data_IF_117259318488
#
_entry.id   IF_117259318488
#
_cell.length_a   1.000
_cell.length_b   1.000
_cell.length_c   1.000
_cell.angle_alpha   90.00
_cell.angle_beta   90.00
_cell.angle_gamma   90.00
#
_symmetry.space_group_name_H-M   'P 1'
#
loop_
_entity.id
_entity.type
_entity.pdbx_description
1 polymer ?
#
# COMPACT_ATOMS: atom_id res chain seq x y z
N UNK A 1 15.44 -13.84 -12.16
CA UNK A 1 15.88 -14.95 -11.25
C UNK A 1 14.52 -16.20 -11.07
N UNK A 2 14.46 -16.79 -11.61
CA UNK A 2 13.68 -18.09 -11.75
C UNK A 2 13.03 -18.54 -10.59
N UNK A 3 11.66 -18.74 -10.28
CA UNK A 3 11.16 -19.06 -9.21
C UNK A 3 12.15 -20.32 -8.36
N UNK A 4 12.85 -21.17 -9.43
CA UNK A 4 13.44 -22.64 -8.62
C UNK A 4 14.66 -21.98 -8.35
N UNK A 5 15.48 -20.73 -8.37
CA UNK A 5 16.43 -19.92 -8.16
C UNK A 5 16.75 -19.74 -6.79
N UNK A 6 15.50 -19.58 -5.97
CA UNK A 6 15.05 -18.95 -4.38
C UNK A 6 15.46 -20.25 -3.86
N UNK A 7 14.68 -21.82 -4.18
CA UNK A 7 15.03 -22.73 -3.70
C UNK A 7 16.71 -23.64 -3.67
N UNK A 8 16.94 -22.85 -4.88
CA UNK A 8 18.40 -23.38 -5.10
C UNK A 8 19.48 -22.79 -4.57
N UNK A 9 19.05 -21.21 -4.20
CA UNK A 9 19.66 -20.25 -3.17
C UNK A 9 19.52 -20.62 -1.83
N UNK A 10 18.49 -20.97 -1.12
CA UNK A 10 18.43 -21.70 0.24
C UNK A 10 19.06 -22.84 0.41
N UNK A 11 19.79 -23.66 -0.31
CA UNK A 11 20.40 -24.95 0.06
C UNK A 11 21.86 -24.55 0.37
N UNK A 12 22.14 -23.31 -1.13
CA UNK A 12 23.84 -22.79 -1.19
C UNK A 12 23.86 -21.89 -0.32
N UNK A 13 23.10 -21.14 -0.30
CA UNK A 13 23.21 -19.76 0.62
C UNK A 13 22.41 -19.09 1.68
N UNK A 14 22.13 -20.55 2.02
CA UNK A 14 21.13 -20.54 3.60
C UNK A 14 21.44 -19.43 4.06
N UNK A 15 22.66 -18.64 4.59
CA UNK A 15 22.67 -17.66 5.48
C UNK A 15 22.26 -16.54 5.37
N UNK A 16 22.54 -16.01 4.02
CA UNK A 16 22.31 -15.20 3.10
C UNK A 16 20.75 -14.62 3.24
N UNK A 17 20.26 -15.82 2.90
CA UNK A 17 18.37 -16.19 2.58
C UNK A 17 17.89 -15.95 4.28
N UNK A 18 18.45 -16.39 5.08
CA UNK A 18 18.22 -16.70 6.54
C UNK A 18 18.33 -15.12 7.11
N UNK A 19 19.18 -14.43 6.79
CA UNK A 19 19.43 -12.87 7.03
C UNK A 19 18.70 -12.00 6.05
N UNK A 20 18.21 -12.16 5.05
CA UNK A 20 17.04 -11.29 4.06
C UNK A 20 15.79 -11.42 5.03
N UNK A 21 15.47 -13.07 4.95
CA UNK A 21 14.30 -12.97 5.48
C UNK A 21 14.01 -12.59 7.31
N UNK A 22 15.27 -12.28 7.70
CA UNK A 22 15.06 -11.84 9.12
C UNK A 22 15.20 -10.51 9.17
N UNK A 23 16.22 -9.55 8.54
CA UNK A 23 16.65 -8.36 8.26
C UNK A 23 16.06 -7.47 7.57
N UNK A 24 15.75 -8.17 6.23
CA UNK A 24 15.58 -7.35 4.84
C UNK A 24 14.00 -7.72 3.96
N UNK A 25 13.10 -8.17 4.89
CA UNK A 25 11.94 -9.03 4.62
C UNK A 25 11.53 -8.16 3.13
N UNK A 26 11.60 -6.89 2.93
CA UNK A 26 11.11 -6.36 1.50
C UNK A 26 11.98 -6.42 0.67
N UNK A 27 13.46 -6.49 0.69
CA UNK A 27 14.22 -6.69 -0.33
C UNK A 27 14.00 -8.27 -0.72
N UNK A 28 14.07 -9.17 -0.18
CA UNK A 28 13.44 -10.48 -0.38
C UNK A 28 12.33 -10.60 -1.76
N UNK A 29 11.14 -9.34 -0.70
CA UNK A 29 9.80 -10.05 -1.68
C UNK A 29 10.18 -8.82 -2.98
N UNK A 30 11.11 -8.16 -2.94
CA UNK A 30 11.06 -7.52 -4.36
C UNK A 30 11.93 -7.88 -5.38
N UNK A 31 13.07 -8.42 -4.83
CA UNK A 31 13.59 -9.62 -5.76
C UNK A 31 13.41 -10.76 -6.06
N UNK A 32 12.16 -10.92 -5.45
CA UNK A 32 11.25 -12.30 -6.18
C UNK A 32 10.34 -11.63 -6.98
N UNK A 33 10.02 -10.86 -6.68
CA UNK A 33 8.56 -10.14 -8.04
C UNK A 33 9.33 -9.38 -8.78
N UNK A 34 10.20 -8.66 -8.99
CA UNK A 34 10.94 -8.27 -9.72
C UNK A 34 11.62 -9.08 -10.52
N UNK A 35 12.14 -10.57 -10.41
CA UNK A 35 12.08 -11.93 -11.25
C UNK A 35 11.28 -12.36 -11.70
N UNK A 36 10.37 -12.60 -11.59
CA UNK A 36 9.02 -13.09 -11.75
C UNK A 36 8.36 -12.49 -12.90
N UNK A 37 7.59 -13.63 -14.07
CA UNK A 37 7.26 -13.68 -15.15
C UNK A 37 6.59 -11.63 -14.97
N UNK A 38 6.53 -10.45 -15.92
CA UNK A 38 6.03 -9.93 -16.04
C UNK A 38 6.29 -8.81 -14.83
N UNK A 39 7.60 -9.07 -13.95
CA UNK A 39 7.19 -8.13 -12.87
C UNK A 39 5.93 -8.36 -11.51
N UNK A 40 5.75 -9.48 -11.73
CA UNK A 40 4.20 -9.31 -10.78
C UNK A 40 4.03 -10.96 -10.31
N UNK A 41 3.39 -11.25 -8.91
CA UNK A 41 3.61 -12.48 -8.55
C UNK A 41 2.06 -12.37 -7.61
N UNK A 42 1.50 -13.54 -7.30
CA UNK A 42 0.40 -13.30 -6.28
C UNK A 42 1.24 -13.79 -5.14
N UNK A 43 0.05 -13.54 -4.21
CA UNK A 43 0.37 -13.52 -2.92
C UNK A 43 -0.05 -14.91 -2.58
N UNK A 44 -0.69 -16.23 -3.16
CA UNK A 44 -0.58 -17.26 -3.17
C UNK A 44 0.76 -18.09 -3.56
N UNK A 45 1.65 -17.39 -4.71
CA UNK A 45 2.84 -17.72 -5.13
C UNK A 45 4.24 -17.52 -4.31
N UNK A 46 3.99 -16.69 -3.54
CA UNK A 46 4.55 -16.07 -2.55
C UNK A 46 4.77 -16.92 -1.50
N UNK A 47 3.47 -17.22 -0.93
CA UNK A 47 3.62 -18.25 -0.07
C UNK A 47 4.04 -19.68 -0.21
N UNK A 48 3.98 -19.79 -1.20
CA UNK A 48 4.26 -21.53 -1.42
C UNK A 48 5.86 -21.97 -2.09
N UNK A 49 6.12 -20.06 -2.20
CA UNK A 49 7.76 -20.47 -2.58
C UNK A 49 8.20 -20.16 -0.53
N UNK A 50 7.91 -19.50 -0.31
CA UNK A 50 8.69 -18.69 0.89
C UNK A 50 8.35 -19.80 2.22
N UNK A 51 6.63 -20.35 2.19
CA UNK A 51 6.57 -21.65 3.14
C UNK A 51 7.48 -22.78 2.73
N UNK A 52 8.24 -22.74 1.96
CA UNK A 52 9.04 -24.20 1.75
C UNK A 52 10.45 -24.06 2.62
N UNK A 53 10.56 -22.39 2.62
CA UNK A 53 12.23 -22.38 2.90
C UNK A 53 11.85 -21.74 4.72
N UNK A 54 10.68 -21.02 4.82
CA UNK A 54 10.62 -20.55 6.39
C UNK A 54 9.75 -21.89 7.49
N UNK A 55 8.63 -22.66 6.59
CA UNK A 55 8.46 -23.13 7.25
C UNK A 55 6.46 -22.49 7.39
N UNK A 56 5.85 -23.50 6.95
CA UNK A 56 4.15 -22.81 7.14
C UNK A 56 3.95 -22.41 8.69
N UNK A 57 4.15 -22.77 9.69
CA UNK A 57 3.78 -21.70 10.56
C UNK A 57 4.46 -20.81 10.96
N UNK A 58 5.73 -20.48 10.94
CA UNK A 58 6.33 -19.46 10.69
C UNK A 58 5.97 -18.34 9.52
N UNK A 59 5.62 -18.96 8.23
CA UNK A 59 5.34 -17.67 7.38
C UNK A 59 4.21 -16.96 7.27
N UNK A 60 2.93 -17.90 8.55
CA UNK A 60 1.90 -16.58 8.60
C UNK A 60 2.50 -15.46 9.09
N UNK A 61 3.21 -15.43 10.59
CA UNK A 61 3.48 -14.71 11.34
C UNK A 61 4.38 -13.56 10.94
N UNK A 62 5.59 -13.84 9.97
CA UNK A 62 6.15 -13.37 9.38
C UNK A 62 5.98 -12.52 8.27
N UNK A 63 4.90 -13.17 7.26
CA UNK A 63 3.76 -12.56 6.05
C UNK A 63 3.07 -11.51 6.69
N UNK A 64 2.75 -11.10 7.99
CA UNK A 64 1.76 -10.59 8.35
C UNK A 64 3.00 -9.19 9.18
N UNK A 65 4.06 -9.37 9.17
CA UNK A 65 4.93 -8.50 9.38
C UNK A 65 5.47 -7.80 8.39
N UNK A 66 5.96 -8.10 7.53
CA UNK A 66 6.50 -8.10 6.13
C UNK A 66 5.18 -7.43 5.45
N UNK A 67 4.09 -7.33 5.13
CA UNK A 67 3.40 -7.04 4.59
C UNK A 67 3.29 -5.20 4.74
N UNK A 68 3.00 -5.21 6.29
CA UNK A 68 3.06 -3.85 7.03
C UNK A 68 4.77 -2.73 6.26
N UNK A 69 5.46 -3.60 6.05
CA UNK A 69 6.39 -2.79 5.45
C UNK A 69 6.42 -2.78 3.84
N UNK A 70 5.99 -4.05 3.44
CA UNK A 70 5.44 -3.75 1.95
C UNK A 70 5.29 -2.34 1.60
N UNK A 71 3.74 -2.36 2.64
CA UNK A 71 2.99 -1.05 2.14
C UNK A 71 3.87 0.27 2.12
N UNK A 72 4.76 0.54 2.93
CA UNK A 72 5.86 1.72 2.90
C UNK A 72 6.58 1.47 1.74
N UNK A 73 7.23 0.36 1.22
CA UNK A 73 8.32 0.33 0.13
C UNK A 73 7.61 0.78 -1.11
N UNK A 74 8.09 1.89 -1.79
CA UNK A 74 8.04 2.66 -2.94
C UNK A 74 8.26 1.56 -4.20
N UNK A 75 8.74 0.76 -3.97
CA UNK A 75 9.52 -0.41 -5.56
C UNK A 75 8.26 -1.07 -5.59
N UNK A 76 7.26 -1.13 -4.47
CA UNK A 76 6.64 -2.55 -4.87
C UNK A 76 4.85 -2.10 -4.32
N UNK A 77 4.04 -2.21 -5.67
CA UNK A 77 2.61 -2.36 -5.36
C UNK A 77 1.72 -3.20 -5.01
N UNK A 78 1.60 -3.02 -3.60
CA UNK A 78 0.49 -4.04 -2.91
C UNK A 78 -0.61 -4.06 -2.79
N UNK A 79 -1.14 -5.17 -3.56
CA UNK A 79 -2.67 -4.61 -3.80
C UNK A 79 -3.54 -5.09 -2.84
N UNK A 80 -4.72 -4.00 -3.16
CA UNK A 80 -5.90 -3.54 -2.30
C UNK A 80 -6.69 -5.24 -2.06
N UNK A 81 -6.82 -6.18 -3.41
CA UNK A 81 -7.79 -7.28 -3.02
C UNK A 81 -6.51 -8.42 -3.23
N UNK A 82 -7.24 -9.63 -2.53
CA UNK A 82 -6.31 -10.58 -2.14
C UNK A 82 -6.26 -11.53 -3.94
N UNK A 83 -7.17 -11.07 -4.70
CA UNK A 83 -7.17 -11.50 -6.19
C UNK A 83 -6.23 -11.02 -7.09
N UNK A 84 -5.68 -9.65 -6.40
CA UNK A 84 -4.51 -9.08 -7.37
C UNK A 84 -3.01 -9.26 -6.78
N UNK A 85 -1.96 -9.22 -7.96
CA UNK A 85 -0.86 -9.49 -7.66
C UNK A 85 -0.15 -8.38 -6.93
N UNK A 86 1.24 -8.67 -6.16
CA UNK A 86 1.96 -7.51 -5.84
C UNK A 86 2.51 -7.20 -7.62
N UNK A 87 3.48 -6.30 -7.45
CA UNK A 87 3.67 -5.65 -8.88
C UNK A 87 5.14 -5.06 -8.42
N UNK A 88 6.16 -5.13 -8.89
CA UNK A 88 7.60 -4.55 -8.78
C UNK A 88 7.48 -3.29 -10.18
N UNK A 89 7.86 -2.30 -9.11
CA UNK A 89 8.10 -0.90 -9.68
C UNK A 89 9.13 -0.66 -10.55
N UNK A 90 9.50 -0.51 -11.74
CA UNK A 90 11.30 0.17 -11.86
C UNK A 90 11.44 1.14 -11.65
N UNK A 91 10.54 1.96 -11.23
CA UNK A 91 10.64 3.23 -10.99
C UNK A 91 9.82 3.66 -9.39
N UNK A 92 10.32 4.03 -8.10
CA UNK A 92 9.76 3.96 -6.99
C UNK A 92 8.52 4.76 -7.16
N UNK A 93 7.18 4.55 -6.87
CA UNK A 93 6.51 5.40 -6.64
C UNK A 93 6.52 5.89 -5.36
N UNK A 94 6.33 6.92 -4.53
CA UNK A 94 6.16 7.26 -3.33
C UNK A 94 4.82 6.73 -2.66
N UNK A 95 4.62 6.55 -1.69
CA UNK A 95 3.32 6.31 -0.95
C UNK A 95 2.12 7.23 -1.28
N UNK A 96 2.39 7.79 -0.56
CA UNK A 96 2.01 9.42 -1.11
C UNK A 96 1.30 9.64 -2.33
N UNK A 97 2.01 9.51 -3.21
CA UNK A 97 1.52 9.72 -4.89
C UNK A 97 0.96 8.69 -5.33
N UNK A 98 1.25 7.85 -4.52
CA UNK A 98 -0.46 6.48 -4.78
C UNK A 98 -1.65 6.90 -4.23
N UNK A 99 -1.45 7.25 -2.87
CA UNK A 99 -3.00 7.85 -2.40
C UNK A 99 -3.54 8.91 -2.76
N UNK A 100 -3.02 9.64 -3.60
CA UNK A 100 -3.31 11.00 -4.53
C UNK A 100 -4.34 10.28 -5.55
N UNK A 101 -2.96 9.67 -5.89
CA UNK A 101 -3.64 8.87 -7.17
C UNK A 101 -5.35 8.24 -7.29
N UNK A 102 -5.19 7.72 -5.89
CA UNK A 102 -6.20 6.72 -5.46
C UNK A 102 -6.96 7.39 -5.16
N UNK A 103 -7.35 8.23 -4.47
CA UNK A 103 -8.25 9.72 -4.06
C UNK A 103 -8.81 10.67 -6.07
N UNK A 104 -7.75 10.67 -6.30
CA UNK A 104 -8.26 11.36 -7.87
C UNK A 104 -9.20 10.46 -8.21
N UNK A 105 -8.74 9.19 -8.64
CA UNK A 105 -9.71 8.62 -9.42
C UNK A 105 -10.77 7.37 -8.69
N UNK A 106 -10.83 7.66 -7.44
CA UNK A 106 -12.24 6.99 -6.94
C UNK A 106 -13.51 7.51 -7.21
N UNK A 107 -14.18 6.85 -7.75
CA UNK A 107 -15.76 7.37 -7.55
C UNK A 107 -16.14 6.95 -6.10
N UNK A 108 -16.01 6.36 -5.61
CA UNK A 108 -17.12 5.85 -4.48
C UNK A 108 -16.78 6.82 -3.30
N UNK A 109 -17.56 7.66 -2.52
CA UNK A 109 -17.12 8.60 -1.57
C UNK A 109 -17.48 7.85 -0.66
N UNK A 110 -17.16 7.23 -0.16
CA UNK A 110 -16.91 5.98 1.05
C UNK A 110 -15.39 6.03 1.13
N UNK A 111 -14.90 5.66 0.34
CA UNK A 111 -13.11 5.39 0.08
C UNK A 111 -12.99 6.82 -0.26
N UNK A 112 -13.26 7.63 -0.62
CA UNK A 112 -12.79 8.99 -1.50
C UNK A 112 -12.78 10.29 0.44
N UNK A 113 -13.48 9.74 1.13
CA UNK A 113 -13.81 10.27 2.49
C UNK A 113 -12.33 9.55 2.94
N UNK A 114 -12.17 8.27 3.44
CA UNK A 114 -11.18 7.63 3.87
C UNK A 114 -9.62 8.04 3.45
N UNK A 115 -9.60 7.72 1.91
CA UNK A 115 -8.33 7.89 1.63
C UNK A 115 -8.35 9.97 1.82
N UNK A 116 -9.22 10.66 1.73
CA UNK A 116 -8.71 12.02 2.10
C UNK A 116 -8.64 12.47 3.47
N UNK A 117 -9.17 11.15 4.31
CA UNK A 117 -8.52 11.60 5.88
C UNK A 117 -7.20 11.14 6.00
N UNK A 118 -6.99 10.42 5.31
CA UNK A 118 -5.11 9.23 5.16
C UNK A 118 -4.42 10.91 5.02
N UNK A 119 -4.70 11.41 3.29
CA UNK A 119 -3.76 12.24 2.96
C UNK A 119 -3.66 13.73 4.16
N UNK A 120 -4.62 14.03 4.69
CA UNK A 120 -5.02 14.94 5.43
C UNK A 120 -3.96 15.01 6.64
N UNK A 121 -3.78 13.07 7.16
CA UNK A 121 -2.77 13.11 8.10
C UNK A 121 -1.37 13.31 7.68
N UNK A 122 -1.08 12.96 6.60
CA UNK A 122 -0.06 12.99 5.45
C UNK A 122 0.44 15.03 5.33
N UNK A 123 -0.31 15.31 5.18
CA UNK A 123 0.06 16.72 4.52
C UNK A 123 0.71 17.59 6.15
N UNK A 124 0.62 17.41 7.41
CA UNK A 124 1.38 17.27 8.33
C UNK A 124 2.45 17.48 8.24
N UNK A 125 2.82 16.46 7.35
CA UNK A 125 4.53 16.38 7.46
C UNK A 125 5.02 16.19 5.63
N UNK A 126 4.11 16.16 4.91
CA UNK A 126 4.54 16.13 3.67
C UNK A 126 3.92 17.06 2.78
N UNK A 127 5.37 18.54 2.02
CA UNK A 127 4.53 19.08 1.52
C UNK A 127 3.70 19.32 0.34
N UNK A 128 3.81 18.05 -0.40
CA UNK A 128 3.42 17.96 -1.81
C UNK A 128 1.37 18.00 -1.28
N UNK A 129 1.73 16.79 -0.67
CA UNK A 129 0.24 16.60 -0.07
C UNK A 129 -0.07 18.21 0.16
N UNK A 130 0.34 18.75 0.91
CA UNK A 130 -0.02 20.16 1.74
C UNK A 130 -0.52 20.64 0.39
N UNK A 131 0.22 21.06 -0.11
CA UNK A 131 0.07 21.66 -1.34
C UNK A 131 -1.77 21.40 -2.31
N UNK A 132 -1.48 20.38 -2.31
CA UNK A 132 -2.92 19.36 -3.26
C UNK A 132 -4.26 19.49 -1.80
N UNK A 133 -4.10 20.32 -1.02
CA UNK A 133 -4.83 19.99 -0.07
C UNK A 133 -6.60 20.97 -0.37
N UNK A 134 -5.83 22.17 -0.81
CA UNK A 134 -7.36 22.64 -1.36
C UNK A 134 -7.87 22.09 -2.50
N UNK A 135 -7.63 21.52 -3.26
CA UNK A 135 -8.27 20.61 -4.61
C UNK A 135 -8.84 19.46 -4.25
N UNK A 136 -8.23 18.37 -3.01
CA UNK A 136 -8.48 17.99 -2.12
C UNK A 136 -10.01 17.97 -1.20
N UNK A 137 -9.89 19.06 -0.57
CA UNK A 137 -11.09 19.50 0.13
C UNK A 137 -12.30 19.88 -0.93
N UNK A 138 -12.30 20.58 -1.68
CA UNK A 138 -12.84 20.72 -3.18
C UNK A 138 -13.91 19.25 -3.45
N UNK A 139 -13.11 18.22 -3.61
CA UNK A 139 -13.10 17.37 -4.25
C UNK A 139 -14.08 16.40 -3.33
N UNK A 140 -13.56 16.26 -2.08
CA UNK A 140 -14.40 15.68 -0.46
C UNK A 140 -15.67 16.63 -0.61
N UNK A 141 -15.62 17.67 -0.87
CA UNK A 141 -16.67 18.50 -0.90
C UNK A 141 -18.14 18.05 -1.31
N UNK A 142 -17.71 18.18 -3.06
CA UNK A 142 -18.59 17.70 -4.05
C UNK A 142 -18.70 16.40 -4.18
N UNK A 143 -17.79 15.43 -3.36
CA UNK A 143 -18.46 14.17 -3.17
C UNK A 143 -19.51 13.08 -2.30
N UNK A 144 -19.50 14.49 -1.33
CA UNK A 144 -20.17 14.31 0.25
C UNK A 144 -21.47 14.96 -0.49
N UNK A 145 -21.91 15.66 -1.71
CA UNK A 145 -23.06 17.09 -1.71
C UNK A 145 -23.94 15.96 -2.51
N UNK A 146 -23.05 15.52 -3.11
CA UNK A 146 -23.53 14.57 -4.84
C UNK A 146 -23.93 13.20 -4.52
N UNK A 147 -23.28 13.00 -3.36
CA UNK A 147 -23.43 11.37 -2.76
C UNK A 147 -25.38 10.71 -2.33
N UNK A 148 -25.84 10.66 -3.54
CA UNK A 148 -27.12 9.84 -3.17
C UNK A 148 -27.07 8.55 -2.34
N UNK A 149 -26.09 7.76 -2.12
CA UNK A 149 -26.03 6.80 -1.74
C UNK A 149 -25.31 6.83 -0.46
N UNK A 150 -24.39 8.13 0.36
CA UNK A 150 -24.49 7.97 1.65
C UNK A 150 -25.49 7.99 2.73
N UNK A 151 -25.36 7.58 3.75
CA UNK A 151 -26.22 7.34 4.70
C UNK A 151 -26.06 8.78 5.75
N UNK A 152 -26.53 9.30 6.75
CA UNK A 152 -27.06 10.80 7.23
C UNK A 152 -25.67 10.45 8.24
N UNK A 153 -25.04 9.43 9.01
CA UNK A 153 -24.05 9.07 9.80
C UNK A 153 -22.75 9.95 8.75
N UNK A 154 -22.55 8.90 7.56
CA UNK A 154 -21.80 8.89 7.00
C UNK A 154 -21.06 10.28 6.07
N UNK A 155 -22.65 11.44 5.41
CA UNK A 155 -22.64 12.74 4.97
C UNK A 155 -21.91 13.69 6.82
N UNK A 156 -22.28 13.58 7.96
CA UNK A 156 -21.82 14.05 9.13
C UNK A 156 -20.25 13.82 9.43
N UNK A 157 -19.75 12.63 9.00
CA UNK A 157 -18.62 12.17 9.06
C UNK A 157 -17.55 13.32 7.91
N UNK A 158 -18.47 12.80 6.81
CA UNK A 158 -17.32 13.36 5.90
C UNK A 158 -17.38 15.11 6.04
N UNK A 159 -18.53 15.81 6.13
CA UNK A 159 -18.76 17.42 6.33
C UNK A 159 -17.82 18.05 7.88
N UNK A 160 -17.59 16.62 8.74
CA UNK A 160 -16.73 17.03 10.16
C UNK A 160 -15.30 16.96 9.67
N UNK A 161 -14.76 16.04 8.71
CA UNK A 161 -13.48 15.78 8.27
C UNK A 161 -12.96 16.75 7.09
N UNK A 162 -14.09 17.45 6.92
CA UNK A 162 -13.93 18.81 5.69
C UNK A 162 -13.63 19.90 6.73
N UNK A 163 -14.61 20.15 8.14
CA UNK A 163 -14.32 21.11 8.66
C UNK A 163 -13.40 21.24 9.58
N UNK A 164 -12.46 20.13 10.23
CA UNK A 164 -11.72 20.34 10.90
C UNK A 164 -10.69 20.19 10.20
N UNK A 165 -10.03 20.01 8.99
CA UNK A 165 -9.28 20.21 8.09
C UNK A 165 -9.23 21.48 7.91
N UNK A 166 -10.51 22.32 7.48
CA UNK A 166 -10.20 23.06 7.42
C UNK A 166 -9.58 24.41 8.83
N UNK A 167 -10.04 24.08 9.66
CA UNK A 167 -9.96 24.93 10.95
C UNK A 167 -8.52 25.16 11.23
N UNK A 168 -7.58 23.94 11.14
CA UNK A 168 -6.40 23.57 11.16
C UNK A 168 -5.32 24.38 10.19
N UNK A 169 -6.00 24.95 8.83
CA UNK A 169 -5.40 24.91 7.98
C UNK A 169 -4.54 26.60 7.86
N UNK A 170 -5.93 27.22 8.97
CA UNK A 170 -5.61 28.89 9.35
C UNK A 170 -5.14 29.16 10.67
N UNK A 171 -4.18 28.16 11.08
CA UNK A 171 -3.72 28.34 12.40
C UNK A 171 -1.97 28.04 11.59
#
# INVERSE_FOLDING_TARGET
LLPNDLLVRSRTETDAIETMIKKQPADLICEMVSASENQAMMASEIERLLARVIGPIKYKKWWTATKKVLVKDPRIGVPLKKTEPYIYRDEPVKPEDEILEQFHGTRNSMQKIELGEKLYALSENISVVREEMPQILTELTDAIANAKSLSQANRLHGVWAVSYTHLRAHE
#
